data_IF_742839822303
#
_entry.id   IF_742839822303
#
_cell.length_a   1.000
_cell.length_b   1.000
_cell.length_c   1.000
_cell.angle_alpha   90.00
_cell.angle_beta   90.00
_cell.angle_gamma   90.00
#
_symmetry.space_group_name_H-M   'P 1'
#
loop_
_entity.id
_entity.type
_entity.pdbx_description
1 polymer ?
#
# COMPACT_ATOMS: atom_id res chain seq x y z
N UNK A 1 24.55 -3.04 0.86
CA UNK A 1 24.23 -3.70 2.16
C UNK A 1 24.10 -5.16 1.66
N UNK A 2 25.18 -6.18 2.41
CA UNK A 2 24.98 -7.21 2.33
C UNK A 2 23.57 -7.82 2.64
N UNK A 3 22.93 -9.14 1.93
CA UNK A 3 22.05 -9.80 2.20
C UNK A 3 22.35 -10.67 3.43
N UNK A 4 21.91 -9.96 4.91
CA UNK A 4 21.87 -10.91 5.71
C UNK A 4 21.21 -12.40 5.65
N UNK A 5 20.27 -12.98 4.89
CA UNK A 5 19.77 -13.94 4.74
C UNK A 5 20.87 -14.95 4.26
N UNK A 6 22.08 -15.55 4.82
CA UNK A 6 22.77 -16.16 3.86
C UNK A 6 22.70 -17.27 3.18
N UNK A 7 21.80 -17.76 2.66
CA UNK A 7 21.59 -18.59 1.85
C UNK A 7 20.68 -18.84 0.95
N UNK A 8 19.92 -17.40 0.45
CA UNK A 8 18.87 -17.44 -0.07
C UNK A 8 19.37 -17.32 -1.56
N UNK A 9 19.75 -18.17 -2.67
CA UNK A 9 19.95 -18.11 -3.96
C UNK A 9 19.36 -16.95 -4.46
N UNK A 10 19.77 -15.70 -5.25
CA UNK A 10 19.27 -14.38 -5.84
C UNK A 10 18.94 -15.31 -7.25
N UNK A 11 17.43 -14.91 -7.27
CA UNK A 11 17.02 -15.26 -8.37
C UNK A 11 17.11 -14.34 -9.64
N UNK A 12 16.86 -14.36 -10.69
CA UNK A 12 17.22 -13.43 -11.53
C UNK A 12 16.34 -12.35 -11.73
N UNK A 13 16.75 -10.73 -12.30
CA UNK A 13 16.42 -9.85 -11.73
C UNK A 13 14.49 -10.28 -12.22
N UNK A 14 14.49 -10.71 -13.52
CA UNK A 14 13.43 -10.78 -13.95
C UNK A 14 11.99 -11.50 -13.02
N UNK A 15 12.55 -12.52 -12.55
CA UNK A 15 11.71 -13.30 -11.14
C UNK A 15 11.64 -12.45 -9.84
N UNK A 16 13.07 -12.00 -9.24
CA UNK A 16 13.18 -11.39 -8.29
C UNK A 16 12.36 -10.28 -8.31
N UNK A 17 12.03 -9.50 -9.11
CA UNK A 17 11.69 -8.09 -8.77
C UNK A 17 10.74 -7.14 -9.89
N UNK A 18 10.72 -7.65 -11.09
CA UNK A 18 10.26 -7.25 -12.09
C UNK A 18 8.51 -7.91 -12.02
N UNK A 19 9.03 -9.64 -11.79
CA UNK A 19 7.42 -10.27 -11.92
C UNK A 19 6.69 -9.65 -10.31
N UNK A 20 7.58 -9.58 -9.49
CA UNK A 20 6.33 -9.47 -8.28
C UNK A 20 5.65 -7.67 -8.06
N UNK A 21 6.30 -7.08 -8.96
CA UNK A 21 6.30 -5.52 -8.98
C UNK A 21 5.09 -5.40 -10.25
N UNK A 22 5.38 -6.17 -11.36
CA UNK A 22 4.69 -5.79 -12.22
C UNK A 22 2.97 -6.97 -11.88
N UNK A 23 3.00 -7.80 -11.18
CA UNK A 23 1.87 -8.68 -10.92
C UNK A 23 1.09 -7.16 -10.05
N UNK A 24 1.55 -6.63 -9.18
CA UNK A 24 1.00 -5.59 -8.33
C UNK A 24 0.44 -4.36 -9.08
N UNK A 25 1.15 -4.05 -10.04
CA UNK A 25 0.53 -2.64 -10.59
C UNK A 25 -0.56 -3.60 -11.74
N UNK A 26 0.13 -4.58 -12.37
CA UNK A 26 -1.05 -5.08 -13.03
C UNK A 26 -2.82 -5.33 -12.26
N UNK A 27 -2.59 -5.51 -10.93
CA UNK A 27 -3.32 -5.59 -10.36
C UNK A 27 -4.20 -4.58 -9.90
N UNK A 28 -3.34 -3.59 -9.60
CA UNK A 28 -4.14 -2.40 -9.09
C UNK A 28 -4.81 -2.08 -10.45
N UNK A 29 -4.37 -2.04 -11.80
CA UNK A 29 -4.57 -1.11 -13.04
C UNK A 29 -5.65 -2.07 -13.60
N UNK A 30 -6.42 -3.85 -13.06
CA UNK A 30 -7.46 -4.26 -13.78
C UNK A 30 -8.61 -3.69 -11.97
N UNK A 31 -8.30 -3.33 -11.13
CA UNK A 31 -9.03 -2.91 -10.48
C UNK A 31 -9.70 -2.04 -10.84
N UNK A 32 -8.70 -0.55 -11.17
CA UNK A 32 -8.88 0.49 -11.02
C UNK A 32 -9.74 0.89 -12.42
N UNK A 33 -9.57 -0.21 -13.31
CA UNK A 33 -10.05 0.00 -14.87
C UNK A 33 -11.67 -0.36 -14.60
N UNK A 34 -11.87 -1.73 -13.78
CA UNK A 34 -13.15 -2.02 -13.22
C UNK A 34 -14.22 -1.13 -13.02
N UNK A 35 -13.47 -0.35 -11.55
CA UNK A 35 -13.97 0.63 -11.38
C UNK A 35 -14.57 1.98 -11.87
N UNK A 36 -13.80 2.34 -13.31
CA UNK A 36 -14.08 3.37 -14.33
C UNK A 36 -15.04 2.90 -15.29
N UNK A 37 -15.24 1.13 -15.35
CA UNK A 37 -16.07 0.73 -15.97
C UNK A 37 -17.85 0.52 -16.08
N UNK A 38 -17.76 0.51 -14.57
CA UNK A 38 -19.50 0.12 -14.16
C UNK A 38 -20.21 0.57 -14.84
N UNK A 39 -20.52 1.41 -15.70
CA UNK A 39 -21.62 2.73 -15.81
C UNK A 39 -22.63 1.66 -17.03
N UNK A 40 -21.99 0.45 -16.97
CA UNK A 40 -22.81 -0.74 -18.19
C UNK A 40 -24.13 -1.34 -16.93
N UNK A 41 -24.16 -1.11 -15.83
CA UNK A 41 -25.30 -1.75 -14.68
C UNK A 41 -26.66 -0.75 -14.67
N UNK A 42 -27.56 -0.75 -15.40
CA UNK A 42 -28.72 -0.14 -15.28
C UNK A 42 -29.35 -0.07 -14.20
N UNK A 43 -28.93 -1.27 -13.30
CA UNK A 43 -29.96 -0.99 -11.65
C UNK A 43 -29.10 -0.27 -10.96
N UNK A 44 -29.43 1.09 -10.41
CA UNK A 44 -28.59 1.76 -9.27
C UNK A 44 -28.85 1.53 -8.19
N UNK A 45 -29.67 0.06 -7.75
CA UNK A 45 -29.27 -0.67 -6.47
C UNK A 45 -28.00 -1.22 -6.28
N UNK A 46 -27.80 -2.02 -7.69
CA UNK A 46 -27.17 -3.19 -8.24
C UNK A 46 -25.49 -2.22 -8.19
N UNK A 47 -25.56 -1.41 -9.35
CA UNK A 47 -24.33 -0.16 -9.39
C UNK A 47 -23.72 0.15 -8.04
N UNK A 48 -24.26 0.85 -7.03
CA UNK A 48 -24.00 1.60 -6.07
C UNK A 48 -23.11 0.02 -5.16
N UNK A 49 -23.89 -0.63 -4.88
CA UNK A 49 -23.29 -2.05 -4.22
C UNK A 49 -21.88 -2.75 -4.75
N UNK A 50 -21.84 -2.86 -6.20
CA UNK A 50 -21.13 -2.79 -6.81
C UNK A 50 -19.63 -2.02 -6.94
N UNK A 51 -20.36 -0.81 -6.73
CA UNK A 51 -19.03 0.33 -6.99
C UNK A 51 -18.64 0.37 -5.50
N UNK A 52 -18.73 0.30 -4.51
CA UNK A 52 -18.79 0.19 -3.13
C UNK A 52 -17.77 -0.83 -2.83
N UNK A 53 -18.14 -2.08 -3.24
CA UNK A 53 -17.87 -3.30 -2.98
C UNK A 53 -15.53 -2.77 -3.96
N UNK A 54 -15.77 -2.52 -5.18
CA UNK A 54 -14.46 -2.32 -5.58
C UNK A 54 -13.87 -1.65 -5.05
N UNK A 55 -14.67 -0.61 -4.80
CA UNK A 55 -13.84 0.74 -3.97
C UNK A 55 -13.39 0.14 -2.98
N UNK A 56 -13.61 -1.04 -2.03
CA UNK A 56 -13.86 -1.29 -0.90
C UNK A 56 -12.29 -2.32 -1.28
N UNK A 57 -12.36 -2.75 -2.05
CA UNK A 57 -11.35 -3.98 -2.71
C UNK A 57 -10.03 -3.41 -3.46
N UNK A 58 -10.48 -1.89 -3.64
CA UNK A 58 -8.89 -1.48 -4.19
C UNK A 58 -8.37 -0.49 -3.45
N UNK A 59 -9.19 0.15 -2.46
CA UNK A 59 -8.45 0.94 -1.25
C UNK A 59 -7.73 -0.69 -0.30
N UNK A 60 -8.05 -1.79 -0.10
CA UNK A 60 -7.29 -2.71 0.67
C UNK A 60 -6.08 -2.95 -0.15
N UNK A 61 -6.39 -3.06 -1.67
CA UNK A 61 -4.91 -3.61 -2.34
C UNK A 61 -3.96 -2.59 -2.41
N UNK A 62 -4.60 -1.14 -2.54
CA UNK A 62 -3.51 -0.44 -2.57
C UNK A 62 -3.10 -0.03 -0.80
N UNK A 63 -3.70 -0.33 0.18
CA UNK A 63 -3.36 -0.34 1.12
C UNK A 63 -2.21 -1.23 1.38
N UNK A 64 -2.74 -2.64 1.21
CA UNK A 64 -1.87 -3.95 1.85
C UNK A 64 -0.38 -4.52 0.68
N UNK A 65 -0.34 -4.09 -0.75
CA UNK A 65 0.47 -4.43 -2.32
C UNK A 65 1.76 -4.40 -1.27
N UNK A 66 2.45 -3.63 -0.75
CA UNK A 66 3.61 -3.12 -0.40
C UNK A 66 4.17 -4.58 0.65
N UNK A 67 3.28 -4.78 1.35
CA UNK A 67 3.28 -6.48 2.28
C UNK A 67 3.15 -7.68 1.46
N UNK A 68 2.72 -7.46 0.71
CA UNK A 68 2.76 -8.64 0.17
C UNK A 68 3.66 -8.60 -1.09
N UNK A 69 4.10 -7.75 -2.02
CA UNK A 69 5.28 -7.22 -3.06
C UNK A 69 6.78 -7.74 -2.08
N UNK A 70 6.98 -7.21 -0.61
CA UNK A 70 8.25 -7.18 0.13
C UNK A 70 8.37 -8.37 0.31
N UNK A 71 7.33 -9.17 0.80
CA UNK A 71 7.53 -11.03 1.03
C UNK A 71 8.31 -11.66 -0.21
N UNK A 72 7.22 -11.34 -1.40
CA UNK A 72 7.32 -11.89 -2.25
C UNK A 72 8.53 -12.17 -2.86
N UNK A 73 9.50 -10.46 -2.87
CA UNK A 73 10.41 -9.84 -3.26
C UNK A 73 12.17 -10.69 -2.25
N UNK A 74 11.74 -10.69 -1.55
CA UNK A 74 12.12 -11.34 0.12
C UNK A 74 12.58 -12.71 -0.17
N UNK A 75 11.41 -13.38 -0.03
CA UNK A 75 11.28 -14.82 -0.49
C UNK A 75 12.68 -14.99 -2.17
N UNK A 76 12.52 -14.35 -2.89
CA UNK A 76 13.49 -14.47 -4.43
C UNK A 76 14.81 -14.01 -3.74
N UNK A 77 15.09 -13.38 -2.70
CA UNK A 77 16.98 -13.32 -2.65
C UNK A 77 17.20 -11.83 -2.56
N UNK A 78 16.10 -10.99 -2.69
CA UNK A 78 15.60 -9.36 -3.33
C UNK A 78 16.44 -8.86 -2.20
N UNK A 79 17.60 -7.51 -2.23
CA UNK A 79 18.47 -7.28 -1.36
C UNK A 79 17.08 -6.00 -0.53
N UNK A 80 17.26 -5.17 0.74
CA UNK A 80 16.34 -4.59 1.62
C UNK A 80 16.60 -3.29 0.20
N UNK A 81 17.09 -2.59 -0.49
CA UNK A 81 16.63 -1.41 -1.07
C UNK A 81 15.80 -2.07 -2.33
N UNK A 82 16.02 -2.91 -2.82
CA UNK A 82 15.17 -3.52 -3.88
C UNK A 82 13.45 -4.07 -3.43
N UNK A 83 13.66 -4.24 -2.53
CA UNK A 83 12.56 -4.60 -1.22
C UNK A 83 11.66 -3.81 -1.25
N UNK A 84 12.34 -2.15 -1.05
CA UNK A 84 11.88 -1.26 -0.99
C UNK A 84 11.38 -0.80 -1.75
N UNK A 85 12.34 -0.57 -2.94
CA UNK A 85 11.46 0.13 -4.13
C UNK A 85 11.05 -0.34 -4.72
N UNK A 86 10.79 -1.60 -4.73
CA UNK A 86 9.67 -2.27 -5.62
C UNK A 86 8.26 -2.32 -5.06
N UNK A 87 8.27 -2.14 -3.70
CA UNK A 87 7.09 -1.70 -2.63
C UNK A 87 6.23 -0.78 -2.95
N UNK A 88 7.18 0.40 -3.64
CA UNK A 88 6.62 1.68 -3.28
C UNK A 88 6.05 1.72 -5.15
N UNK A 89 6.49 0.95 -6.26
CA UNK A 89 6.13 1.28 -7.24
C UNK A 89 4.95 1.56 -7.40
N UNK A 90 3.40 0.10 -7.09
CA UNK A 90 1.87 0.57 -6.96
C UNK A 90 1.97 2.02 -6.19
N UNK A 91 2.07 1.86 -5.30
CA UNK A 91 1.84 3.19 -4.52
C UNK A 91 1.93 4.63 -5.31
N UNK A 92 3.25 4.59 -6.23
CA UNK A 92 3.67 5.89 -6.61
C UNK A 92 3.13 5.71 -8.03
N UNK A 93 2.62 4.78 -8.81
CA UNK A 93 2.21 5.29 -9.90
C UNK A 93 0.63 5.47 -9.82
N UNK A 94 -0.02 5.22 -8.49
CA UNK A 94 -1.39 5.71 -7.86
C UNK A 94 -1.22 7.27 -7.79
N UNK A 95 -0.09 7.81 -6.59
CA UNK A 95 0.14 9.17 -6.85
C UNK A 95 0.11 10.05 -7.90
N UNK A 96 0.84 9.49 -9.07
CA UNK A 96 1.11 10.10 -9.96
C UNK A 96 0.14 10.31 -11.01
N UNK A 97 -0.96 9.15 -11.03
CA UNK A 97 -1.99 9.27 -11.64
C UNK A 97 -3.32 10.30 -11.09
N UNK A 98 -3.12 10.49 -9.46
CA UNK A 98 -4.08 11.33 -8.99
C UNK A 98 -3.21 12.94 -8.91
N UNK A 99 -1.99 13.06 -9.48
CA UNK A 99 -1.37 14.63 -9.71
C UNK A 99 -2.22 14.32 -11.11
N UNK A 100 -1.75 13.76 -12.19
CA UNK A 100 -2.68 14.16 -13.35
C UNK A 100 -4.12 14.66 -13.29
N UNK A 101 -4.93 13.48 -12.72
CA UNK A 101 -6.81 13.78 -12.23
C UNK A 101 -6.51 14.96 -11.47
N UNK A 102 -5.66 15.74 -10.87
CA UNK A 102 -5.87 16.88 -10.48
C UNK A 102 -5.69 18.05 -10.84
N UNK A 103 -4.37 17.74 -11.96
CA UNK A 103 -4.25 19.10 -12.77
C UNK A 103 -4.98 19.39 -14.03
N UNK A 104 -5.84 18.46 -13.69
CA UNK A 104 -7.21 19.34 -14.71
C UNK A 104 -7.69 20.47 -14.32
N UNK A 105 -8.05 20.64 -12.80
CA UNK A 105 -7.95 21.77 -11.90
C UNK A 105 -7.23 22.90 -11.53
N UNK A 106 -6.08 22.15 -10.93
CA UNK A 106 -5.20 23.04 -10.49
C UNK A 106 -3.63 23.35 -11.33
N UNK A 107 -2.52 24.07 -10.58
CA UNK A 107 -1.64 23.89 -11.62
C UNK A 107 -0.63 22.96 -11.19
N UNK A 108 0.56 22.54 -11.80
CA UNK A 108 0.93 20.90 -11.56
C UNK A 108 1.50 21.15 -10.10
N UNK A 109 2.20 21.99 -9.46
CA UNK A 109 3.14 22.34 -8.39
C UNK A 109 1.91 22.15 -7.20
N UNK A 110 0.46 22.86 -7.54
CA UNK A 110 -0.78 22.72 -6.65
C UNK A 110 -0.88 21.62 -6.46
N UNK A 111 -1.35 20.71 -7.75
CA UNK A 111 -1.94 19.02 -7.62
C UNK A 111 -0.24 18.27 -6.67
N UNK A 112 0.29 18.60 -7.07
CA UNK A 112 1.88 18.10 -6.61
C UNK A 112 1.95 18.13 -4.80
N UNK A 113 1.71 19.24 -4.41
CA UNK A 113 1.32 19.69 -3.15
C UNK A 113 0.15 18.64 -2.52
N UNK A 114 -1.25 19.63 -3.53
CA UNK A 114 -1.99 18.76 -3.34
C UNK A 114 -2.17 16.90 -2.70
N UNK A 115 -1.69 16.38 -3.88
CA UNK A 115 -1.55 15.14 -3.75
C UNK A 115 -0.40 14.32 -2.82
N UNK A 116 0.41 15.14 -2.54
CA UNK A 116 1.54 14.51 -1.20
C UNK A 116 1.24 15.21 0.25
N UNK A 117 0.31 16.31 0.39
CA UNK A 117 -0.05 16.90 1.39
C UNK A 117 -1.88 15.85 1.81
N UNK A 118 -2.28 15.72 0.76
CA UNK A 118 -3.84 15.14 1.00
C UNK A 118 -3.46 13.77 1.97
N UNK A 119 -4.01 13.63 2.77
CA UNK A 119 -4.72 12.12 3.35
C UNK A 119 -5.00 11.49 3.23
N UNK A 120 -5.11 10.61 1.98
CA UNK A 120 -5.50 9.72 1.22
C UNK A 120 -3.99 8.67 0.98
N UNK A 121 -3.30 10.07 -0.27
CA UNK A 121 -2.10 9.72 -0.56
C UNK A 121 -1.13 9.51 0.34
N UNK A 122 -0.77 11.00 1.23
CA UNK A 122 0.38 10.35 2.65
C UNK A 122 0.55 9.79 3.22
N UNK A 123 -1.13 9.16 3.75
CA UNK A 123 -1.18 7.91 4.94
C UNK A 123 -1.17 6.46 4.37
N UNK A 124 -1.27 6.62 2.58
CA UNK A 124 -0.84 5.08 2.20
C UNK A 124 0.93 5.16 1.84
N UNK A 125 1.54 6.27 1.48
CA UNK A 125 2.90 6.21 2.32
C UNK A 125 3.32 5.98 3.37
N UNK A 126 3.28 6.47 4.25
CA UNK A 126 3.08 5.87 6.06
C UNK A 126 2.45 5.06 5.88
N UNK A 127 1.62 4.34 5.97
CA UNK A 127 1.28 3.37 6.24
C UNK A 127 1.78 2.24 5.61
N UNK A 128 1.88 1.90 4.59
CA UNK A 128 3.08 1.47 4.07
C UNK A 128 4.14 1.24 4.07
N UNK A 129 5.46 2.24 4.71
CA UNK A 129 6.44 1.52 5.67
C UNK A 129 6.28 1.25 6.76
N UNK A 130 5.09 1.15 7.31
CA UNK A 130 5.03 -0.02 8.99
C UNK A 130 4.86 -0.89 8.13
N UNK A 131 4.10 -1.32 7.15
CA UNK A 131 4.07 -2.43 6.36
C UNK A 131 4.68 -3.32 5.78
N UNK A 132 5.83 -2.48 5.33
CA UNK A 132 7.40 -2.86 4.89
C UNK A 132 7.89 -3.21 6.34
N UNK A 133 8.13 -2.49 7.13
CA UNK A 133 8.37 -2.77 8.70
C UNK A 133 8.05 -3.90 9.34
N UNK A 134 6.92 -4.60 9.35
CA UNK A 134 6.12 -5.59 9.59
C UNK A 134 6.35 -7.03 9.06
N UNK A 135 6.70 -6.78 7.52
CA UNK A 135 6.73 -7.47 6.44
C UNK A 135 8.90 -8.03 6.71
N UNK A 136 9.69 -7.10 6.90
CA UNK A 136 10.79 -7.50 6.83
C UNK A 136 10.86 -8.32 8.60
N UNK A 137 10.16 -7.88 9.58
CA UNK A 137 10.33 -8.59 11.00
C UNK A 137 9.36 -10.07 10.76
N UNK A 138 8.29 -10.52 10.16
CA UNK A 138 8.11 -11.90 9.26
C UNK A 138 8.70 -12.10 8.74
N UNK A 139 9.42 -11.64 7.73
CA UNK A 139 10.46 -12.91 6.74
C UNK A 139 11.99 -13.00 7.87
N UNK A 140 12.20 -12.13 8.76
CA UNK A 140 13.13 -12.89 9.28
C UNK A 140 12.47 -13.69 10.61
N UNK A 141 11.69 -13.86 11.06
CA UNK A 141 11.08 -14.72 11.54
C UNK A 141 10.83 -16.01 11.20
N UNK A 142 10.18 -16.45 9.88
CA UNK A 142 10.13 -17.47 8.78
C UNK A 142 11.42 -18.12 8.49
N UNK A 143 12.44 -16.91 8.30
CA UNK A 143 13.60 -17.49 7.43
C UNK A 143 14.76 -18.06 9.11
N UNK A 144 14.43 -17.57 9.99
CA UNK A 144 14.80 -18.16 11.86
C UNK A 144 14.59 -19.63 12.00
N UNK A 145 12.89 -19.41 12.13
CA UNK A 145 12.63 -21.30 11.86
C UNK A 145 13.20 -22.21 11.11
N UNK A 146 13.14 -21.63 9.58
CA UNK A 146 14.39 -22.39 9.12
C UNK A 146 15.90 -22.76 9.31
N UNK A 147 16.27 -22.40 10.23
CA UNK A 147 17.35 -22.44 10.25
C UNK A 147 18.63 -21.85 9.68
N UNK A 148 17.59 -20.16 8.37
CA UNK A 148 17.91 -20.36 7.40
C UNK A 148 18.80 -18.34 7.90
N UNK A 149 18.56 -17.87 9.22
CA UNK A 149 18.57 -16.74 9.44
C UNK A 149 19.32 -16.87 11.18
N UNK A 150 20.65 -16.53 11.46
CA UNK A 150 21.01 -16.53 12.90
C UNK A 150 20.63 -14.93 13.39
N UNK A 151 19.82 -14.25 12.69
CA UNK A 151 19.56 -12.59 13.92
C UNK A 151 18.78 -12.66 14.26
N UNK A 152 18.08 -11.73 15.16
CA UNK A 152 17.46 -11.29 15.98
C UNK A 152 16.00 -10.64 14.92
N UNK A 153 14.95 -11.76 14.90
CA UNK A 153 13.42 -11.18 14.04
C UNK A 153 12.47 -10.03 14.64
N UNK A 154 13.12 -9.52 15.60
CA UNK A 154 12.55 -8.35 15.86
C UNK A 154 13.74 -7.26 16.37
N UNK A 155 14.21 -6.55 15.51
CA UNK A 155 15.20 -5.65 15.55
C UNK A 155 14.58 -3.84 15.88
N UNK A 156 15.27 -2.68 17.00
CA UNK A 156 14.82 -1.66 16.93
C UNK A 156 14.19 -0.81 15.61
N UNK A 157 14.78 -0.65 15.11
CA UNK A 157 14.72 -0.08 13.33
C UNK A 157 13.26 -0.47 12.45
N UNK A 158 13.38 -1.92 12.39
CA UNK A 158 11.45 -2.01 11.90
C UNK A 158 10.84 -1.55 13.13
N UNK A 159 10.70 -2.36 14.22
CA UNK A 159 9.98 -1.63 15.12
C UNK A 159 9.77 -0.16 15.43
N UNK A 160 10.50 0.99 15.62
CA UNK A 160 10.81 2.37 15.69
C UNK A 160 9.59 2.99 14.17
N UNK A 161 10.37 2.24 12.90
CA UNK A 161 9.48 2.58 12.03
C UNK A 161 8.09 1.76 12.08
N UNK A 162 7.77 0.85 12.67
CA UNK A 162 5.89 0.38 12.48
C UNK A 162 5.68 1.76 13.29
N UNK A 163 6.49 1.60 14.54
CA UNK A 163 5.77 2.44 15.51
C UNK A 163 5.18 3.77 15.42
N UNK A 164 6.00 4.50 14.28
CA UNK A 164 6.21 6.08 14.07
C UNK A 164 5.59 5.88 12.72
N UNK A 165 5.11 5.06 12.23
CA UNK A 165 4.09 5.01 11.00
C UNK A 165 2.84 4.23 11.68
N UNK A 166 2.34 3.99 12.93
CA UNK A 166 1.31 3.36 13.61
C UNK A 166 0.41 5.07 14.31
N UNK A 167 1.83 5.86 14.77
CA UNK A 167 1.58 7.44 15.53
C UNK A 167 1.35 7.94 14.29
N UNK A 168 1.98 8.10 13.17
CA UNK A 168 1.75 9.53 11.62
C UNK A 168 0.24 8.95 11.57
N UNK A 169 -0.05 8.06 11.06
CA UNK A 169 -1.39 7.45 10.88
C UNK A 169 -2.59 8.26 11.72
N UNK A 170 -2.38 7.53 13.49
CA UNK A 170 -2.74 8.41 14.09
C UNK A 170 -3.35 9.48 13.92
N UNK A 171 -2.03 10.65 13.88
CA UNK A 171 -2.27 11.37 13.88
C UNK A 171 -2.86 12.46 12.43
N UNK A 172 -2.77 11.74 11.27
CA UNK A 172 -3.14 11.54 10.19
C UNK A 172 -4.94 11.49 10.20
N UNK A 173 -4.94 10.66 10.56
CA UNK A 173 -6.62 10.17 10.81
C UNK A 173 -7.74 10.79 11.51
N UNK A 174 -6.90 11.11 12.92
CA UNK A 174 -7.92 12.04 14.14
C UNK A 174 -6.99 13.38 14.10
N UNK A 175 -6.22 13.94 13.56
CA UNK A 175 -5.86 15.37 13.34
C UNK A 175 -7.07 16.16 12.59
N UNK A 176 -7.41 17.50 13.05
CA UNK A 176 -8.42 18.30 12.84
C UNK A 176 -9.79 17.48 13.15
N UNK A 177 -10.28 16.82 14.49
CA UNK A 177 -10.64 16.41 15.36
C UNK A 177 -11.52 15.57 14.45
N UNK A 178 -10.89 14.34 13.53
CA UNK A 178 -11.18 13.81 12.89
C UNK A 178 -12.65 13.86 12.05
N UNK A 179 -12.57 14.82 11.46
CA UNK A 179 -13.67 15.33 11.00
C UNK A 179 -13.86 13.99 9.46
N UNK A 180 -12.70 13.46 8.83
CA UNK A 180 -13.01 11.89 7.93
C UNK A 180 -13.42 10.84 8.64
N UNK A 181 -13.29 10.98 10.12
CA UNK A 181 -14.23 9.61 11.03
C UNK A 181 -15.60 9.79 11.28
N UNK A 182 -15.91 11.06 11.08
CA UNK A 182 -17.07 11.54 11.71
C UNK A 182 -17.97 11.58 10.06
N UNK A 183 -17.32 11.84 8.71
CA UNK A 183 -18.01 11.56 7.62
C UNK A 183 -18.19 9.63 6.91
N UNK A 184 -16.89 9.57 7.81
CA UNK A 184 -17.44 8.01 7.17
C UNK A 184 -18.71 7.17 8.40
N UNK A 185 -18.30 7.93 9.41
CA UNK A 185 -19.15 7.40 10.83
C UNK A 185 -21.14 7.40 10.12
N UNK A 186 -21.04 8.73 9.40
CA UNK A 186 -22.23 9.59 8.67
C UNK A 186 -22.73 8.25 7.74
N UNK A 187 -21.71 7.90 6.83
CA UNK A 187 -22.24 7.43 5.57
C UNK A 187 -22.61 5.58 6.22
N UNK A 188 -21.73 5.13 6.76
CA UNK A 188 -21.99 3.94 7.97
C UNK A 188 -23.01 3.61 8.37
N UNK A 189 -24.02 5.07 9.46
CA UNK A 189 -24.90 5.03 10.20
C UNK A 189 -26.40 5.57 8.98
N UNK A 190 -25.99 6.05 8.12
CA UNK A 190 -27.19 6.25 6.93
C UNK A 190 -27.24 4.72 6.36
N UNK A 191 -26.24 3.79 6.37
CA UNK A 191 -26.44 2.04 5.42
C UNK A 191 -26.84 1.64 6.51
N UNK A 192 -26.63 1.34 7.81
CA UNK A 192 -27.32 0.92 8.97
C UNK A 192 -29.07 1.11 9.18
N UNK A 193 -29.40 2.67 9.27
CA UNK A 193 -30.58 3.38 9.72
C UNK A 193 -31.22 3.76 8.91
N UNK A 194 -30.94 3.72 7.46
CA UNK A 194 -32.18 3.98 6.47
C UNK A 194 -31.79 3.64 5.03
#
# INVERSE_FOLDING_TARGET
MENKYGHIEKAPLLKRIILPVTTALVGWLVLHFVSEHMGWIESRMIYKFAMNLVHVVLCLFLAFNGFFVYRAMCMRGAGLAERIAGSYITPLAYAIKEIIRVSEFFTVGESFYYCLCAYPVLGMFVGQAGLLALSEMLCRGYFKNRNLYKGNTVTALPVAVFIASMTALYFLFFYDAGGMVFFAYSELYKLIFK
#
